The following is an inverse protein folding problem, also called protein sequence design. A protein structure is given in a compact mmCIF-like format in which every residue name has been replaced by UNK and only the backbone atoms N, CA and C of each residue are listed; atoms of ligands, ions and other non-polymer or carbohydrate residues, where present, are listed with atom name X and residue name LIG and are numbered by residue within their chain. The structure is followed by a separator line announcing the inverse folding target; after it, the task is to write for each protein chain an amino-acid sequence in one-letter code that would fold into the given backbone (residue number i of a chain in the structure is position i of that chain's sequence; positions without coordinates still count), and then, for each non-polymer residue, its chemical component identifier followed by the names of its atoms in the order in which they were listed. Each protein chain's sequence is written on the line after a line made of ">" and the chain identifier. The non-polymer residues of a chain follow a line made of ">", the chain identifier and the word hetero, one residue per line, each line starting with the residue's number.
data_IF_943851342437
#
_entry.id   IF_943851342437
#
_cell.length_a   1.000
_cell.length_b   1.000
_cell.length_c   1.000
_cell.angle_alpha   90.00
_cell.angle_beta   90.00
_cell.angle_gamma   90.00
#
_symmetry.space_group_name_H-M   'P 1'
#
loop_
_entity.id
_entity.type
_entity.pdbx_description
1 polymer ?
#
# COMPACT_ATOMS: atom_id res chain seq x y z
N UNK A 1 67.00 58.46 14.91
CA UNK A 1 65.93 58.23 15.32
C UNK A 1 65.00 57.92 14.12
N UNK A 2 64.05 57.01 14.52
CA UNK A 2 62.55 55.59 14.30
C UNK A 2 61.85 56.13 12.75
N UNK A 3 62.09 55.31 12.42
CA UNK A 3 60.85 54.65 12.14
C UNK A 3 59.85 54.81 10.97
N UNK A 4 59.92 53.90 9.71
CA UNK A 4 58.67 52.87 9.51
C UNK A 4 57.69 54.03 8.82
N UNK A 5 57.14 53.88 8.21
CA UNK A 5 56.32 52.66 7.58
C UNK A 5 55.09 52.73 6.09
N UNK A 6 55.76 52.24 5.24
CA UNK A 6 54.88 52.05 3.97
C UNK A 6 53.97 50.71 4.28
N UNK A 7 52.69 51.01 4.26
CA UNK A 7 52.06 49.25 3.98
C UNK A 7 51.74 49.75 3.08
N UNK A 8 51.85 48.93 2.20
CA UNK A 8 51.04 48.72 0.71
C UNK A 8 50.48 47.42 0.84
N UNK A 9 49.19 47.53 1.30
CA UNK A 9 48.28 45.90 1.07
C UNK A 9 48.50 45.40 -0.27
N UNK A 10 49.08 44.34 -0.49
CA UNK A 10 49.06 43.16 -1.48
C UNK A 10 48.10 42.02 -1.91
N UNK A 11 47.05 42.35 -2.17
CA UNK A 11 45.86 41.37 -2.38
C UNK A 11 46.79 39.99 -2.92
N UNK A 12 46.68 39.07 -2.24
CA UNK A 12 47.44 37.91 -2.60
C UNK A 12 46.08 37.36 -3.77
N UNK A 13 46.62 37.36 -5.20
CA UNK A 13 46.19 36.71 -6.33
C UNK A 13 46.18 35.30 -6.07
N UNK A 14 47.34 34.76 -5.10
CA UNK A 14 47.19 32.86 -4.72
C UNK A 14 46.34 32.68 -4.03
N UNK A 15 45.72 33.40 -3.25
CA UNK A 15 44.35 33.03 -2.50
C UNK A 15 43.27 32.97 -3.14
N UNK A 16 43.04 33.93 -4.12
CA UNK A 16 41.75 34.11 -4.81
C UNK A 16 41.67 32.54 -5.77
N UNK A 17 42.75 32.05 -6.18
CA UNK A 17 43.00 30.59 -7.06
C UNK A 17 43.06 29.57 -6.16
N UNK A 18 43.15 29.66 -5.25
CA UNK A 18 42.75 28.47 -4.48
C UNK A 18 41.76 28.54 -4.25
N UNK A 19 40.64 29.48 -3.64
CA UNK A 19 39.16 29.67 -2.97
C UNK A 19 38.39 29.02 -4.56
N UNK A 20 38.94 29.53 -6.20
CA UNK A 20 38.26 28.85 -7.18
C UNK A 20 38.42 27.25 -7.30
N UNK A 21 39.53 27.01 -7.25
CA UNK A 21 40.13 25.98 -7.14
C UNK A 21 38.98 24.70 -6.21
N UNK A 22 39.02 25.21 -5.04
CA UNK A 22 37.78 24.40 -3.84
C UNK A 22 36.74 24.80 -4.32
N UNK A 23 36.41 25.65 -4.87
CA UNK A 23 34.46 25.99 -5.25
C UNK A 23 34.30 24.85 -6.42
N UNK A 24 35.17 24.66 -7.18
CA UNK A 24 35.34 23.36 -8.87
C UNK A 24 34.71 22.85 -8.09
N UNK A 25 36.13 22.11 -6.89
CA UNK A 25 35.54 21.05 -6.52
C UNK A 25 34.38 20.26 -5.79
N UNK A 26 33.73 21.40 -4.99
CA UNK A 26 32.66 21.08 -4.07
C UNK A 26 31.55 21.43 -5.05
N UNK A 27 31.27 21.89 -6.39
CA UNK A 27 30.72 22.08 -7.28
C UNK A 27 30.23 20.41 -8.22
N UNK A 28 31.53 20.09 -8.55
CA UNK A 28 31.73 18.55 -8.97
C UNK A 28 31.02 17.87 -8.05
N UNK A 29 31.19 17.38 -7.01
CA UNK A 29 31.17 16.51 -5.81
C UNK A 29 29.58 16.49 -5.49
N UNK A 30 29.09 17.97 -5.74
CA UNK A 30 27.75 17.69 -5.23
C UNK A 30 26.81 17.60 -6.79
N UNK A 31 27.10 18.04 -8.16
CA UNK A 31 26.60 17.91 -9.56
C UNK A 31 26.53 15.84 -9.03
N UNK A 32 27.87 15.56 -8.87
CA UNK A 32 27.90 14.38 -9.01
C UNK A 32 26.75 13.57 -8.04
N UNK A 33 27.00 13.79 -6.39
CA UNK A 33 26.04 13.75 -5.55
C UNK A 33 24.57 13.30 -6.07
N UNK A 34 24.07 14.55 -6.73
CA UNK A 34 22.88 14.67 -7.40
C UNK A 34 22.38 13.73 -8.64
N UNK A 35 23.35 13.94 -9.42
CA UNK A 35 22.94 12.81 -10.32
C UNK A 35 23.23 11.73 -10.05
N UNK A 36 23.93 10.89 -9.25
CA UNK A 36 23.71 9.45 -8.65
C UNK A 36 21.97 9.21 -7.88
N UNK A 37 22.12 10.68 -6.76
CA UNK A 37 20.70 10.40 -6.38
C UNK A 37 19.33 10.36 -7.74
N UNK A 38 19.49 11.22 -8.51
CA UNK A 38 18.85 11.35 -9.50
C UNK A 38 18.63 10.04 -10.39
N UNK A 39 19.53 9.22 -10.73
CA UNK A 39 19.78 7.97 -11.36
C UNK A 39 19.58 6.90 -10.71
N UNK A 40 19.80 6.85 -9.31
CA UNK A 40 19.39 5.71 -8.41
C UNK A 40 17.42 6.03 -8.07
N UNK A 41 17.11 6.52 -8.36
CA UNK A 41 15.55 7.17 -8.06
C UNK A 41 15.04 6.73 -9.31
N UNK A 42 15.60 6.56 -10.42
CA UNK A 42 14.78 5.94 -11.55
C UNK A 42 15.05 4.60 -12.26
N UNK A 43 16.00 4.21 -11.24
CA UNK A 43 16.04 2.64 -11.80
C UNK A 43 15.58 1.59 -10.48
N UNK A 44 14.53 2.44 -9.65
CA UNK A 44 14.09 1.16 -8.45
C UNK A 44 12.85 0.74 -9.42
N UNK A 45 13.14 -0.67 -9.94
CA UNK A 45 12.50 -1.64 -9.79
C UNK A 45 11.11 -1.32 -9.27
N UNK A 46 10.09 -0.41 -9.51
CA UNK A 46 8.66 -0.71 -8.79
C UNK A 46 8.39 -2.15 -8.19
N UNK A 47 8.35 -2.53 -6.83
CA UNK A 47 7.91 -3.48 -6.62
C UNK A 47 6.81 -4.23 -7.20
N UNK A 48 6.73 -5.69 -7.80
CA UNK A 48 5.21 -5.50 -8.26
C UNK A 48 4.31 -5.52 -7.23
N UNK A 49 4.79 -5.49 -6.11
CA UNK A 49 3.75 -5.19 -4.90
C UNK A 49 3.19 -3.67 -4.88
N UNK A 50 3.75 -2.47 -5.19
CA UNK A 50 3.45 -1.48 -5.38
C UNK A 50 2.58 -0.85 -6.09
N UNK A 51 1.46 -0.11 -5.27
CA UNK A 51 0.21 0.19 -5.36
C UNK A 51 -1.06 -0.66 -4.43
N UNK A 52 -0.46 -2.55 -3.88
CA UNK A 52 -1.07 -3.53 -3.06
C UNK A 52 -1.13 -2.35 -2.03
N UNK A 53 -2.70 -3.01 -1.64
CA UNK A 53 -3.14 -2.85 -0.08
C UNK A 53 -3.06 -4.28 0.42
N UNK A 54 -2.90 -4.05 1.93
CA UNK A 54 -3.31 -5.05 2.95
C UNK A 54 -4.73 -5.49 3.09
N UNK A 55 -5.38 -6.72 3.02
CA UNK A 55 -6.59 -6.77 3.11
C UNK A 55 -7.08 -7.53 4.20
N UNK A 56 -8.22 -6.96 5.10
CA UNK A 56 -8.71 -7.13 6.52
C UNK A 56 -10.15 -8.23 5.81
N UNK A 57 -10.11 -9.40 6.29
CA UNK A 57 -11.08 -10.33 5.87
C UNK A 57 -12.05 -10.89 7.16
N UNK A 58 -13.56 -10.51 7.23
CA UNK A 58 -14.23 -11.26 7.92
C UNK A 58 -15.13 -12.25 7.39
N UNK A 59 -15.42 -13.13 8.06
CA UNK A 59 -15.74 -14.25 7.69
C UNK A 59 -17.26 -14.41 8.56
N UNK A 60 -18.27 -13.69 7.89
CA UNK A 60 -19.68 -13.96 8.35
C UNK A 60 -20.08 -15.79 7.84
N UNK A 61 -20.10 -16.15 7.22
CA UNK A 61 -20.30 -17.23 6.95
C UNK A 61 -20.50 -18.52 7.90
N UNK A 62 -20.95 -19.76 8.16
CA UNK A 62 -20.71 -20.58 8.71
C UNK A 62 -19.50 -21.64 8.64
N UNK A 63 -18.58 -21.57 7.30
CA UNK A 63 -17.96 -22.12 7.07
C UNK A 63 -16.85 -21.63 6.65
N UNK A 64 -15.88 -22.46 6.36
CA UNK A 64 -14.18 -21.90 5.33
C UNK A 64 -14.72 -20.91 4.23
N UNK A 65 -14.21 -20.18 3.83
CA UNK A 65 -14.32 -19.33 2.25
C UNK A 65 -12.95 -19.29 1.96
N UNK A 66 -12.79 -20.15 0.51
CA UNK A 66 -11.37 -19.36 0.20
C UNK A 66 -12.26 -18.67 -1.09
N UNK A 67 -11.31 -17.34 -1.19
CA UNK A 67 -11.92 -15.78 -1.65
C UNK A 67 -10.14 -15.44 -2.37
N UNK A 68 -10.59 -14.88 -3.50
CA UNK A 68 -9.62 -14.23 -4.17
C UNK A 68 -9.82 -12.76 -4.88
N UNK A 69 -9.40 -11.71 -5.01
CA UNK A 69 -9.43 -10.35 -5.12
C UNK A 69 -8.24 -9.84 -6.53
N UNK A 70 -7.54 -11.01 -6.42
CA UNK A 70 -6.21 -10.51 -8.00
C UNK A 70 -6.78 -12.10 -8.95
N UNK A 71 -6.19 -12.13 -9.63
CA UNK A 71 -6.04 -13.36 -10.94
C UNK A 71 -4.52 -14.39 -10.13
N UNK A 72 -4.66 -15.40 -9.82
CA UNK A 72 -3.80 -16.39 -9.42
C UNK A 72 -3.45 -15.90 -7.80
N UNK A 73 -4.23 -14.96 -6.99
CA UNK A 73 -3.82 -15.01 -5.45
C UNK A 73 -5.15 -16.03 -4.68
N UNK A 74 -4.98 -17.32 -3.83
CA UNK A 74 -6.10 -17.34 -3.42
C UNK A 74 -5.96 -17.54 -1.61
N UNK A 75 -7.20 -17.05 -1.10
CA UNK A 75 -7.08 -16.90 0.47
C UNK A 75 -7.93 -17.58 1.13
N UNK A 76 -7.73 -17.58 2.65
CA UNK A 76 -8.97 -18.87 3.08
C UNK A 76 -9.24 -17.86 4.33
N UNK A 77 -10.36 -17.32 4.26
CA UNK A 77 -11.32 -17.26 5.49
C UNK A 77 -11.69 -18.27 6.32
N UNK A 78 -11.22 -18.17 7.77
CA UNK A 78 -11.71 -19.56 8.59
C UNK A 78 -13.31 -19.14 9.14
N UNK A 79 -14.21 -19.77 8.80
CA UNK A 79 -15.41 -20.46 9.49
C UNK A 79 -15.85 -19.45 10.90
N UNK A 80 -16.75 -17.76 10.55
CA UNK A 80 -17.30 -17.33 11.61
C UNK A 80 -16.22 -16.53 12.13
N UNK A 81 -15.15 -16.15 11.21
CA UNK A 81 -13.60 -15.74 11.57
C UNK A 81 -14.35 -14.22 11.39
N UNK A 82 -14.32 -12.87 11.88
CA UNK A 82 -15.30 -11.77 11.77
C UNK A 82 -14.29 -10.59 13.39
N UNK A 83 -12.71 -11.64 13.46
CA UNK A 83 -12.32 -10.65 14.67
C UNK A 83 -11.75 -9.44 13.93
N UNK A 84 -11.35 -9.07 12.72
CA UNK A 84 -10.00 -8.65 11.96
C UNK A 84 -8.69 -8.88 12.38
N UNK A 85 -8.17 -10.07 12.65
CA UNK A 85 -7.03 -10.88 12.91
C UNK A 85 -6.70 -11.22 11.61
N UNK A 86 -7.59 -11.40 10.50
CA UNK A 86 -6.95 -12.24 9.56
C UNK A 86 -6.66 -11.15 8.09
N UNK A 87 -5.52 -11.16 8.22
CA UNK A 87 -4.80 -10.38 7.54
C UNK A 87 -3.58 -10.45 6.39
N UNK A 88 -3.94 -10.07 4.85
CA UNK A 88 -3.42 -10.79 4.01
C UNK A 88 -2.69 -9.45 3.37
N UNK A 89 -1.33 -9.50 3.31
CA UNK A 89 -0.47 -8.42 3.02
C UNK A 89 -0.16 -8.56 1.57
N UNK A 90 -0.73 -7.41 1.06
CA UNK A 90 -0.70 -7.03 -0.72
C UNK A 90 -1.59 -8.08 -1.09
N UNK A 91 -3.05 -7.86 -0.48
CA UNK A 91 -4.24 -8.90 -0.99
C UNK A 91 -4.71 -8.00 -1.75
N UNK A 92 -4.85 -6.44 -1.83
CA UNK A 92 -5.75 -6.25 -3.19
C UNK A 92 -4.69 -5.18 -3.85
N UNK A 93 -4.58 -4.78 -5.20
CA UNK A 93 -4.61 -3.86 -6.16
C UNK A 93 -5.43 -3.82 -7.33
N UNK A 94 -6.16 -2.63 -7.19
CA UNK A 94 -6.76 -2.13 -8.60
C UNK A 94 -6.21 -1.90 -9.67
N UNK A 95 -7.01 -2.39 -10.22
CA UNK A 95 -6.23 -2.13 -11.75
C UNK A 95 -6.31 -0.36 -12.16
N UNK A 96 -7.23 0.13 -11.50
CA UNK A 96 -7.24 1.77 -11.95
C UNK A 96 -7.55 2.29 -10.82
N UNK A 97 -7.60 3.53 -10.74
CA UNK A 97 -8.45 4.66 -9.80
C UNK A 97 -9.84 4.24 -9.47
N UNK A 98 -10.98 3.72 -10.41
CA UNK A 98 -11.79 3.70 -10.95
C UNK A 98 -12.64 2.82 -10.99
N UNK A 99 -11.46 1.39 -11.43
CA UNK A 99 -11.94 0.42 -11.80
C UNK A 99 -12.45 -0.66 -10.91
N UNK A 100 -13.53 -1.54 -11.19
CA UNK A 100 -14.75 -2.11 -10.41
C UNK A 100 -13.52 -3.45 -9.78
N UNK A 101 -13.39 -3.51 -8.11
CA UNK A 101 -12.96 -4.14 -7.37
C UNK A 101 -13.95 -5.75 -7.86
N UNK A 102 -13.37 -6.96 -8.10
CA UNK A 102 -13.72 -8.55 -8.32
C UNK A 102 -13.40 -9.44 -7.00
N UNK A 103 -14.58 -9.73 -6.39
CA UNK A 103 -14.11 -11.33 -5.58
C UNK A 103 -14.92 -12.50 -6.01
N UNK A 104 -14.11 -13.23 -6.20
CA UNK A 104 -14.26 -14.64 -6.38
C UNK A 104 -14.14 -15.40 -5.12
N UNK A 105 -15.47 -16.21 -4.93
CA UNK A 105 -14.93 -16.95 -3.66
C UNK A 105 -15.85 -18.44 -3.76
N UNK A 106 -15.41 -19.26 -3.01
CA UNK A 106 -16.58 -20.50 -2.99
C UNK A 106 -16.48 -21.05 -1.08
N UNK A 107 -17.53 -21.18 -0.85
CA UNK A 107 -16.96 -22.52 0.32
C UNK A 107 -16.05 -23.28 0.66
N UNK A 108 -15.26 -23.65 1.29
CA UNK A 108 -13.89 -24.43 0.84
C UNK A 108 -14.16 -25.57 1.91
N UNK A 109 -15.15 -25.60 3.08
CA UNK A 109 -15.73 -26.51 3.85
C UNK A 109 -17.28 -26.46 4.39
N UNK A 110 -17.74 -27.36 4.56
CA UNK A 110 -19.30 -27.83 4.80
C UNK A 110 -20.07 -27.99 3.45
N UNK A 111 -21.46 -28.48 3.03
CA UNK A 111 -22.40 -29.32 2.45
C UNK A 111 -22.00 -28.70 0.77
N UNK A 112 -21.61 -27.12 0.75
CA UNK A 112 -21.85 -26.74 -0.22
C UNK A 112 -20.44 -26.18 -0.82
N UNK A 113 -19.34 -26.90 -0.17
CA UNK A 113 -18.34 -26.90 -0.76
C UNK A 113 -17.56 -26.81 -2.27
N UNK A 114 -17.32 -26.24 -2.83
CA UNK A 114 -16.81 -26.78 -4.70
C UNK A 114 -15.90 -26.81 -4.61
N UNK A 115 -15.08 -27.32 -6.06
CA UNK A 115 -13.92 -27.89 -5.99
C UNK A 115 -12.82 -27.00 -6.01
N UNK A 116 -11.44 -26.86 -5.87
CA UNK A 116 -10.66 -25.88 -6.33
C UNK A 116 -10.41 -25.34 -7.57
N UNK A 117 -10.65 -23.90 -7.88
CA UNK A 117 -11.19 -23.32 -9.46
C UNK A 117 -12.25 -23.34 -10.10
N UNK A 118 -13.59 -23.95 -9.14
CA UNK A 118 -15.10 -23.38 -9.29
C UNK A 118 -15.50 -22.64 -7.84
N UNK A 119 -15.68 -21.17 -8.62
CA UNK A 119 -15.95 -20.17 -7.61
C UNK A 119 -17.39 -20.00 -7.88
N UNK A 120 -18.46 -20.16 -7.45
CA UNK A 120 -19.64 -20.17 -7.43
C UNK A 120 -20.32 -18.82 -7.20
N UNK A 121 -19.07 -18.25 -6.34
CA UNK A 121 -19.65 -16.81 -6.50
C UNK A 121 -18.43 -16.07 -6.53
N UNK A 122 -18.95 -14.94 -7.90
CA UNK A 122 -18.57 -13.49 -8.03
C UNK A 122 -18.83 -12.24 -8.11
N UNK A 123 -18.56 -11.36 -7.52
CA UNK A 123 -19.10 -10.47 -7.30
C UNK A 123 -18.17 -9.16 -7.73
N UNK A 124 -19.25 -8.21 -8.61
CA UNK A 124 -18.56 -7.20 -8.75
C UNK A 124 -19.02 -5.89 -8.47
N UNK A 125 -18.10 -5.21 -7.51
CA UNK A 125 -17.72 -3.74 -6.36
C UNK A 125 -18.03 -2.97 -6.92
N UNK A 126 -18.64 -2.09 -7.33
CA UNK A 126 -17.84 -0.20 -7.52
C UNK A 126 -16.63 -0.50 -6.90
N UNK A 127 -15.03 0.83 -7.20
CA UNK A 127 -14.13 0.47 -6.75
C UNK A 127 -14.77 1.79 -4.86
N UNK A 128 -14.27 0.93 -3.81
CA UNK A 128 -14.62 1.85 -2.63
C UNK A 128 -13.60 2.91 -3.06
N UNK A 129 -14.55 4.06 -2.07
CA UNK A 129 -13.30 5.27 -2.23
C UNK A 129 -12.37 5.23 -1.21
N UNK A 130 -11.22 5.54 -1.46
CA UNK A 130 -9.93 5.12 -1.27
C UNK A 130 -9.64 7.01 -0.31
N UNK A 131 -9.39 6.85 0.63
CA UNK A 131 -8.88 7.98 1.54
C UNK A 131 -7.55 8.27 1.21
N UNK A 132 -6.73 9.52 1.41
CA UNK A 132 -5.65 9.95 1.28
C UNK A 132 -4.98 9.58 1.95
N UNK A 133 -3.89 8.44 1.79
CA UNK A 133 -2.26 7.86 2.36
C UNK A 133 -2.69 7.04 3.13
N UNK A 134 -1.96 5.92 4.01
CA UNK A 134 -1.63 4.99 4.37
C UNK A 134 -3.34 4.03 4.75
N UNK A 135 -3.59 3.20 3.74
CA UNK A 135 -4.82 2.27 4.01
C UNK A 135 -4.88 0.93 3.70
N UNK A 136 -5.76 0.19 4.24
CA UNK A 136 -5.89 -1.10 4.07
C UNK A 136 -7.53 -1.47 3.74
N UNK A 137 -7.82 -2.18 3.14
CA UNK A 137 -9.51 -2.76 2.79
C UNK A 137 -9.55 -4.07 3.56
N UNK A 138 -10.68 -3.62 4.11
CA UNK A 138 -11.79 -3.94 4.78
C UNK A 138 -12.94 -5.02 3.71
N UNK A 139 -12.91 -6.06 3.83
CA UNK A 139 -13.76 -7.53 3.03
C UNK A 139 -14.12 -8.26 4.34
N UNK A 140 -15.90 -8.15 4.08
CA UNK A 140 -16.44 -8.50 4.97
C UNK A 140 -17.46 -9.43 3.58
N UNK A 141 -17.42 -11.18 4.03
CA UNK A 141 -18.04 -12.62 2.99
C UNK A 141 -18.93 -12.82 4.25
N UNK A 142 -20.02 -12.59 3.37
CA UNK A 142 -21.54 -13.20 3.96
C UNK A 142 -21.91 -14.25 3.06
N UNK A 143 -22.89 -14.96 4.03
CA UNK A 143 -23.60 -15.69 3.40
C UNK A 143 -24.43 -15.62 2.30
N UNK A 144 -24.79 -16.65 0.95
CA UNK A 144 -25.42 -16.51 -0.55
C UNK A 144 -24.35 -15.63 -1.41
N UNK A 145 -23.18 -15.52 -1.36
CA UNK A 145 -22.60 -15.01 -2.59
C UNK A 145 -22.41 -13.30 -1.79
N UNK A 146 -23.04 -12.53 -0.95
CA UNK A 146 -22.88 -11.23 -0.50
C UNK A 146 -21.69 -10.66 0.23
N UNK A 147 -20.90 -9.69 -0.47
CA UNK A 147 -19.68 -9.37 0.33
C UNK A 147 -20.22 -7.52 0.28
N UNK A 148 -18.81 -6.94 1.10
CA UNK A 148 -19.03 -5.31 1.31
C UNK A 148 -17.40 -5.12 1.51
N UNK A 149 -17.05 -4.52 0.83
CA UNK A 149 -15.61 -3.57 0.48
C UNK A 149 -15.68 -2.23 1.33
N UNK A 150 -14.39 -1.84 1.79
CA UNK A 150 -14.19 -0.37 2.33
C UNK A 150 -12.68 -0.01 2.19
N UNK A 151 -12.27 0.93 1.71
CA UNK A 151 -10.98 1.06 2.55
C UNK A 151 -10.76 2.06 3.99
N UNK A 152 -9.87 1.72 5.14
CA UNK A 152 -9.36 2.53 5.76
C UNK A 152 -8.56 2.84 6.51
N UNK A 153 -8.27 3.33 7.45
CA UNK A 153 -6.99 4.11 7.86
C UNK A 153 -6.49 2.82 8.83
N UNK A 154 -7.54 2.57 9.68
CA UNK A 154 -7.86 1.44 11.18
C UNK A 154 -8.65 0.43 10.85
N UNK A 155 -8.43 -0.72 10.22
CA UNK A 155 -9.31 -1.59 10.64
C UNK A 155 -10.28 -1.99 11.89
N UNK A 156 -11.40 -2.46 12.08
CA UNK A 156 -12.21 -3.03 13.08
C UNK A 156 -11.59 -4.19 13.56
N UNK A 157 -10.90 -4.34 14.55
CA UNK A 157 -10.70 -4.93 15.13
C UNK A 157 -11.00 -5.82 16.69
N UNK A 158 -10.87 -7.05 17.13
CA UNK A 158 -11.98 -7.27 18.18
C UNK A 158 -11.19 -8.26 18.24
N UNK A 159 -10.52 -7.90 19.79
CA UNK A 159 -9.62 -9.02 20.48
C UNK A 159 -10.82 -10.35 21.63
N UNK A 160 -11.81 -10.10 21.43
CA UNK A 160 -12.77 -10.86 21.85
C UNK A 160 -14.21 -11.36 21.62
N UNK A 161 -14.23 -10.74 20.36
CA UNK A 161 -15.36 -11.24 19.89
C UNK A 161 -15.76 -11.05 18.59
N UNK A 162 -16.47 -11.52 17.73
CA UNK A 162 -16.23 -11.09 16.02
C UNK A 162 -16.86 -9.54 16.16
N UNK A 163 -16.90 -8.84 15.20
CA UNK A 163 -17.34 -7.57 14.76
C UNK A 163 -18.43 -7.39 14.08
N UNK A 164 -19.40 -6.72 14.62
CA UNK A 164 -21.11 -6.59 13.95
C UNK A 164 -21.06 -7.25 12.73
N UNK A 165 -22.28 -7.59 12.64
CA UNK A 165 -22.10 -8.18 10.69
C UNK A 165 -21.97 -7.09 9.99
N UNK A 166 -23.31 -5.87 10.76
CA UNK A 166 -23.65 -4.77 10.60
C UNK A 166 -22.61 -4.01 9.59
N UNK A 167 -22.71 -3.15 9.00
CA UNK A 167 -21.99 -2.23 7.87
C UNK A 167 -22.15 -0.99 8.75
N UNK A 168 -20.95 -0.43 9.27
CA UNK A 168 -21.04 0.89 9.89
C UNK A 168 -20.42 1.83 9.21
N UNK A 169 -21.07 2.86 8.78
CA UNK A 169 -20.75 4.14 8.21
C UNK A 169 -21.68 4.17 6.60
N UNK A 170 -21.07 4.92 5.89
CA UNK A 170 -22.25 4.80 4.50
C UNK A 170 -20.68 4.62 3.37
N UNK A 171 -19.36 4.17 3.77
CA UNK A 171 -17.92 4.24 3.17
C UNK A 171 -18.64 2.92 2.47
N UNK A 172 -19.30 2.12 2.61
CA UNK A 172 -18.96 0.94 2.36
C UNK A 172 -19.78 0.43 0.97
N UNK A 173 -18.99 -0.29 -0.10
CA UNK A 173 -19.30 -0.78 -1.52
C UNK A 173 -19.87 -2.05 -0.78
N UNK A 174 -21.16 -2.70 -1.51
CA UNK A 174 -21.70 -3.71 -1.52
C UNK A 174 -22.66 -4.66 -2.50
N UNK A 175 -22.98 -5.66 -2.79
CA UNK A 175 -23.65 -6.04 -3.76
C UNK A 175 -25.33 -6.42 -3.80
N UNK A 176 -25.90 -6.28 -2.27
CA UNK A 176 -27.17 -6.29 -1.84
C UNK A 176 -27.23 -7.81 -1.60
#
# INVERSE_FOLDING_TARGET
>A
MSERNQGKTGRSQLGRLVALGVLAVIAVAAGAYVYVERSQTQNFQRSALEGSVAVYSYNFTQYDVAYSLMPGLRWIARANSATGNNVQSFGYRPAAPDAPMQISWRYDSGPQATGEGDYPFVVMLPQPQRPAGAVVLELRIYPDGKAAARYVTRPLVSDFSNVAPELPGSDWVSNR
#
